data_IF_629531543451
#
_entry.id   IF_629531543451
#
_cell.length_a   1.000
_cell.length_b   1.000
_cell.length_c   1.000
_cell.angle_alpha   90.00
_cell.angle_beta   90.00
_cell.angle_gamma   90.00
#
_symmetry.space_group_name_H-M   'P 1'
#
loop_
_entity.id
_entity.type
_entity.pdbx_description
1 polymer ?
#
# COMPACT_ATOMS: atom_id res chain seq x y z
N UNK A 1 4.90 -34.84 -39.42
CA UNK A 1 3.57 -34.02 -39.02
C UNK A 1 4.01 -32.75 -38.97
N UNK A 2 3.69 -31.92 -40.79
CA UNK A 2 4.34 -30.80 -41.19
C UNK A 2 3.34 -29.98 -40.58
N UNK A 3 2.40 -30.57 -40.01
CA UNK A 3 1.13 -29.27 -39.73
C UNK A 3 1.60 -28.87 -38.36
N UNK A 4 2.46 -29.41 -37.30
CA UNK A 4 3.12 -28.92 -36.30
C UNK A 4 4.00 -28.11 -36.71
N UNK A 5 5.07 -28.77 -37.62
CA UNK A 5 6.18 -28.06 -38.05
C UNK A 5 5.88 -26.30 -38.37
N UNK A 6 4.57 -26.35 -39.22
CA UNK A 6 3.88 -24.81 -39.27
C UNK A 6 3.49 -24.36 -38.06
N UNK A 7 2.71 -25.21 -37.23
CA UNK A 7 2.54 -24.20 -36.15
C UNK A 7 3.74 -23.61 -34.89
N UNK A 8 4.99 -24.53 -34.87
CA UNK A 8 5.89 -24.13 -34.68
C UNK A 8 6.86 -23.13 -35.25
N UNK A 9 6.65 -23.44 -36.34
CA UNK A 9 7.38 -21.60 -37.14
C UNK A 9 6.29 -20.45 -37.13
N UNK A 10 5.40 -20.57 -37.41
CA UNK A 10 4.52 -19.78 -36.46
C UNK A 10 5.02 -19.04 -35.20
N UNK A 11 5.22 -19.77 -33.77
CA UNK A 11 5.25 -19.28 -32.89
C UNK A 11 6.99 -18.95 -32.57
N UNK A 12 7.98 -19.15 -33.47
CA UNK A 12 8.72 -19.06 -33.53
C UNK A 12 8.61 -17.50 -34.08
N UNK A 13 8.13 -17.69 -35.37
CA UNK A 13 8.26 -16.05 -35.83
C UNK A 13 6.78 -15.22 -34.48
N UNK A 14 6.09 -15.00 -34.34
CA UNK A 14 5.76 -14.33 -32.99
C UNK A 14 6.64 -14.12 -31.64
N UNK A 15 7.13 -15.13 -31.69
CA UNK A 15 7.84 -15.47 -30.65
C UNK A 15 9.09 -13.80 -30.81
N UNK A 16 10.03 -14.23 -31.63
CA UNK A 16 11.12 -13.10 -32.19
C UNK A 16 10.33 -11.70 -32.43
N UNK A 17 8.80 -11.53 -32.72
CA UNK A 17 8.13 -10.07 -32.89
C UNK A 17 8.14 -9.45 -31.96
N UNK A 18 7.98 -10.51 -30.89
CA UNK A 18 7.24 -10.33 -29.61
C UNK A 18 8.54 -9.96 -28.59
N UNK A 19 9.61 -10.37 -28.71
CA UNK A 19 11.44 -9.74 -28.38
C UNK A 19 11.56 -8.36 -28.78
N UNK A 20 11.45 -8.43 -30.33
CA UNK A 20 11.58 -6.74 -30.84
C UNK A 20 10.99 -5.88 -30.19
N UNK A 21 9.64 -6.15 -29.91
CA UNK A 21 9.15 -4.92 -29.61
C UNK A 21 9.50 -4.70 -28.13
N UNK A 22 9.41 -6.10 -26.77
CA UNK A 22 10.06 -5.85 -25.59
C UNK A 22 11.72 -5.37 -25.71
N UNK A 23 12.41 -4.87 -26.52
CA UNK A 23 13.65 -4.10 -26.51
C UNK A 23 13.95 -3.19 -27.59
N UNK A 24 12.92 -2.38 -28.16
CA UNK A 24 12.35 -1.28 -28.85
C UNK A 24 11.78 -0.45 -27.58
N UNK A 25 11.10 -1.17 -26.57
CA UNK A 25 10.30 -0.17 -25.40
C UNK A 25 11.62 -0.18 -24.52
N UNK A 26 12.17 -0.84 -24.32
CA UNK A 26 13.33 -1.19 -23.24
C UNK A 26 14.57 0.48 -23.25
N UNK A 27 14.37 1.13 -24.23
CA UNK A 27 15.08 2.82 -24.55
C UNK A 27 14.09 3.92 -23.82
N UNK A 28 13.14 3.26 -23.57
CA UNK A 28 12.52 4.62 -22.76
C UNK A 28 12.26 4.48 -21.38
N UNK A 29 12.36 4.98 -20.25
CA UNK A 29 12.00 5.00 -19.05
C UNK A 29 12.54 3.58 -18.07
N UNK A 30 13.24 4.11 -17.57
CA UNK A 30 13.62 3.18 -16.17
C UNK A 30 12.44 3.66 -14.88
N UNK A 31 11.90 2.76 -14.92
CA UNK A 31 11.02 2.53 -13.21
C UNK A 31 10.43 0.85 -13.01
N UNK A 32 11.03 0.66 -12.58
CA UNK A 32 10.25 -1.08 -11.80
C UNK A 32 9.50 -0.69 -10.92
N UNK A 33 8.37 -0.80 -11.25
CA UNK A 33 6.91 -0.99 -10.59
C UNK A 33 6.09 -2.40 -11.17
N UNK A 34 6.13 -3.32 -9.81
CA UNK A 34 5.40 -4.29 -10.54
C UNK A 34 3.71 -3.99 -10.40
N UNK A 35 3.16 -3.69 -11.52
CA UNK A 35 1.70 -4.12 -11.65
C UNK A 35 0.99 -5.46 -11.69
N UNK A 36 0.11 -5.41 -10.57
CA UNK A 36 -0.54 -6.74 -10.64
C UNK A 36 -1.51 -6.26 -11.00
N UNK A 37 -1.88 -6.37 -12.29
CA UNK A 37 -3.26 -6.67 -12.68
C UNK A 37 -4.04 -7.74 -12.55
N UNK A 38 -5.35 -7.40 -11.33
CA UNK A 38 -6.37 -8.20 -11.36
C UNK A 38 -7.78 -7.69 -11.63
N UNK A 39 -8.11 -6.98 -12.56
CA UNK A 39 -9.39 -6.89 -13.01
C UNK A 39 -10.66 -6.21 -12.54
N UNK A 40 -10.52 -5.04 -12.68
CA UNK A 40 -12.04 -4.23 -12.83
C UNK A 40 -11.18 -2.99 -13.21
N UNK A 41 -12.05 -2.23 -14.51
CA UNK A 41 -12.23 -1.00 -14.67
C UNK A 41 -11.36 -0.16 -14.54
N UNK A 42 -10.69 -0.04 -16.07
CA UNK A 42 -9.36 1.06 -16.36
C UNK A 42 -9.57 2.21 -16.80
N UNK A 43 -9.53 2.93 -14.96
CA UNK A 43 -9.07 4.32 -14.90
C UNK A 43 -7.41 4.17 -15.05
N UNK A 44 -6.94 4.63 -16.17
CA UNK A 44 -5.68 4.64 -16.29
C UNK A 44 -5.18 6.51 -15.12
N UNK A 45 -4.85 5.91 -14.15
CA UNK A 45 -4.17 6.77 -13.13
C UNK A 45 -2.93 7.64 -13.52
N UNK A 46 -2.88 8.43 -14.72
CA UNK A 46 -2.20 9.20 -14.84
C UNK A 46 -1.77 10.28 -13.24
N UNK A 47 -0.34 9.89 -12.81
CA UNK A 47 -0.09 10.52 -11.66
C UNK A 47 -0.22 12.00 -11.85
N UNK A 48 -1.59 12.53 -11.18
CA UNK A 48 -1.74 13.73 -11.59
C UNK A 48 -1.02 15.03 -10.40
N UNK A 49 -0.09 14.33 -9.78
CA UNK A 49 0.39 15.06 -8.86
C UNK A 49 2.11 15.41 -9.48
N UNK A 50 2.59 16.77 -9.78
CA UNK A 50 3.79 17.01 -10.49
C UNK A 50 4.88 16.20 -8.93
N UNK A 51 6.25 16.12 -9.30
CA UNK A 51 7.23 15.55 -8.28
C UNK A 51 7.08 16.58 -7.25
N UNK A 52 6.65 16.14 -5.83
CA UNK A 52 6.47 17.19 -4.76
C UNK A 52 7.97 16.91 -3.88
N UNK A 53 8.49 17.77 -3.44
CA UNK A 53 9.86 18.39 -3.13
C UNK A 53 9.72 17.24 -1.54
N UNK A 54 11.04 16.74 -1.27
CA UNK A 54 11.43 16.04 -0.50
C UNK A 54 11.97 16.87 0.75
N UNK A 55 11.47 18.32 0.32
CA UNK A 55 12.21 19.02 1.58
C UNK A 55 11.59 18.99 2.84
N UNK A 56 11.75 19.47 4.20
CA UNK A 56 10.49 19.13 4.95
C UNK A 56 9.68 19.69 5.27
N UNK A 57 9.48 21.20 4.20
CA UNK A 57 8.26 21.65 4.30
C UNK A 57 7.07 20.83 3.13
N UNK A 58 7.89 20.39 2.25
CA UNK A 58 7.16 19.38 1.62
C UNK A 58 6.53 18.37 1.78
N UNK A 59 7.56 17.22 3.05
CA UNK A 59 7.15 16.55 3.41
C UNK A 59 6.05 16.59 4.68
N UNK A 60 5.99 17.57 5.34
CA UNK A 60 4.89 18.64 6.43
C UNK A 60 3.66 18.58 5.03
N UNK A 61 3.63 19.04 4.05
CA UNK A 61 2.53 19.56 3.36
C UNK A 61 1.98 17.72 2.70
N UNK A 62 2.78 16.45 2.75
CA UNK A 62 2.52 15.26 2.60
C UNK A 62 1.74 14.57 4.00
N UNK A 63 1.93 14.78 5.10
CA UNK A 63 1.37 14.11 6.29
C UNK A 63 0.44 14.90 6.75
N UNK A 64 -0.08 16.64 6.27
CA UNK A 64 -1.42 17.28 6.25
C UNK A 64 -2.35 16.67 5.49
N UNK A 65 -1.90 16.45 4.45
CA UNK A 65 -2.38 15.98 2.93
C UNK A 65 -3.24 14.50 3.26
N UNK A 66 -2.35 13.53 3.54
CA UNK A 66 -2.18 12.23 4.17
C UNK A 66 -3.64 12.40 5.35
N UNK A 67 -2.99 12.92 6.27
CA UNK A 67 -4.09 13.23 7.54
C UNK A 67 -5.40 13.55 7.21
N UNK A 68 -5.31 14.76 6.36
CA UNK A 68 -7.18 15.19 5.93
C UNK A 68 -7.59 13.84 5.04
N UNK A 69 -7.11 13.04 4.12
CA UNK A 69 -7.76 12.30 3.42
C UNK A 69 -7.95 11.15 4.06
N UNK A 70 -6.81 10.73 5.20
CA UNK A 70 -6.98 9.31 6.27
C UNK A 70 -8.20 10.08 7.25
N UNK A 71 -8.85 10.93 8.15
CA UNK A 71 -9.64 11.70 8.75
C UNK A 71 -11.11 11.27 7.60
N UNK A 72 -11.25 12.06 6.59
CA UNK A 72 -12.33 12.19 5.64
C UNK A 72 -12.64 10.84 5.14
N UNK A 73 -11.51 9.76 5.07
CA UNK A 73 -12.63 8.35 4.78
C UNK A 73 -12.41 7.59 6.46
N UNK A 74 -11.52 7.81 7.11
CA UNK A 74 -11.82 6.81 8.36
C UNK A 74 -13.37 6.89 9.20
N UNK A 75 -13.04 8.62 9.18
CA UNK A 75 -14.86 8.93 9.92
C UNK A 75 -16.14 9.27 8.97
N UNK A 76 -15.79 10.00 8.18
CA UNK A 76 -16.59 10.61 7.41
C UNK A 76 -17.26 9.18 6.28
N UNK A 77 -17.89 10.19 5.22
CA UNK A 77 -18.82 8.66 4.53
C UNK A 77 -17.97 9.06 3.04
N UNK A 78 -16.79 9.31 2.67
CA UNK A 78 -16.07 9.35 1.31
C UNK A 78 -16.00 8.00 1.48
N UNK A 79 -16.17 6.98 1.91
CA UNK A 79 -15.81 5.68 1.39
C UNK A 79 -17.52 4.95 1.57
N UNK A 80 -17.84 4.36 0.76
CA UNK A 80 -18.41 2.91 1.07
C UNK A 80 -18.38 2.03 1.48
N UNK A 81 -18.68 1.46 2.82
CA UNK A 81 -18.16 0.17 3.70
C UNK A 81 -19.29 -0.33 3.71
N UNK A 82 -18.52 -1.89 2.74
CA UNK A 82 -19.36 -3.09 2.95
C UNK A 82 -18.87 -3.97 4.83
N UNK A 83 -19.36 -4.25 4.98
CA UNK A 83 -19.11 -5.43 6.22
C UNK A 83 -18.59 -6.19 5.64
N UNK A 84 -17.33 -7.19 6.04
CA UNK A 84 -16.72 -8.11 5.65
C UNK A 84 -17.83 -9.57 6.57
N UNK A 85 -18.08 -10.53 5.31
CA UNK A 85 -19.38 -11.58 5.42
C UNK A 85 -18.51 -12.47 6.71
N UNK A 86 -19.15 -13.59 7.47
CA UNK A 86 -18.61 -14.24 7.79
C UNK A 86 -17.84 -13.74 9.63
N UNK A 87 -17.55 -12.50 9.49
CA UNK A 87 -17.26 -11.87 10.52
C UNK A 87 -18.61 -11.88 11.76
N UNK A 88 -18.01 -13.28 13.31
CA UNK A 88 -18.81 -13.12 14.44
C UNK A 88 -18.03 -12.04 15.40
N UNK A 89 -18.88 -11.08 15.93
CA UNK A 89 -18.31 -9.99 17.33
C UNK A 89 -17.75 -11.29 18.32
N UNK A 90 -16.66 -11.69 18.63
CA UNK A 90 -16.29 -11.99 19.51
C UNK A 90 -16.56 -11.24 20.90
N UNK A 91 -16.19 -11.82 22.34
CA UNK A 91 -16.48 -10.76 23.32
C UNK A 91 -15.33 -9.68 23.59
N UNK A 92 -14.34 -10.00 23.42
CA UNK A 92 -13.04 -9.14 23.13
C UNK A 92 -12.67 -8.52 22.05
N UNK A 93 -13.20 -8.73 20.87
CA UNK A 93 -13.20 -8.43 19.72
C UNK A 93 -13.74 -7.05 18.78
N UNK A 94 -12.54 -6.90 17.58
CA UNK A 94 -12.94 -5.84 16.92
C UNK A 94 -14.32 -6.18 16.50
N UNK A 95 -14.96 -4.99 16.31
CA UNK A 95 -16.85 -5.22 16.40
C UNK A 95 -17.04 -4.79 14.80
N UNK A 96 -16.17 -4.29 13.95
CA UNK A 96 -15.95 -3.69 12.87
C UNK A 96 -15.03 -4.31 12.02
N UNK A 97 -15.19 -5.44 11.12
CA UNK A 97 -14.58 -5.08 10.01
C UNK A 97 -15.04 -5.08 8.13
N UNK A 98 -14.66 -4.27 7.85
CA UNK A 98 -15.21 -3.96 6.54
C UNK A 98 -13.97 -3.01 5.44
N UNK A 99 -14.73 -3.18 4.33
CA UNK A 99 -13.65 -2.92 3.28
C UNK A 99 -14.66 -2.17 2.28
N UNK A 100 -13.76 -1.61 1.43
CA UNK A 100 -14.75 -0.37 0.26
C UNK A 100 -14.74 -1.03 -0.85
N UNK A 101 -16.29 -0.73 -1.47
CA UNK A 101 -17.02 -0.78 -2.41
C UNK A 101 -17.07 0.20 -3.34
N UNK A 102 -16.92 -0.33 -4.65
CA UNK A 102 -17.19 0.71 -5.84
C UNK A 102 -16.20 1.90 -6.01
N UNK A 103 -14.83 2.10 -5.11
CA UNK A 103 -13.84 2.64 -5.15
C UNK A 103 -12.77 2.21 -6.08
N UNK A 104 -11.73 3.51 -6.42
CA UNK A 104 -10.57 3.26 -6.91
C UNK A 104 -9.27 2.70 -5.83
N UNK A 105 -9.00 1.41 -6.11
CA UNK A 105 -8.47 0.75 -5.21
C UNK A 105 -9.10 0.06 -3.89
N UNK A 106 -8.25 -0.35 -2.90
CA UNK A 106 -8.68 -1.08 -1.66
C UNK A 106 -8.20 -0.32 -0.29
N UNK A 107 -9.35 -0.56 0.37
CA UNK A 107 -9.27 0.21 1.85
C UNK A 107 -9.86 -0.94 2.77
N UNK A 108 -9.72 -0.78 3.33
CA UNK A 108 -9.92 -1.53 4.86
C UNK A 108 -9.95 -0.85 6.13
N UNK A 109 -11.17 -1.36 6.99
CA UNK A 109 -11.48 -0.39 8.24
C UNK A 109 -11.81 -1.73 9.50
N UNK A 110 -10.94 -1.51 10.07
CA UNK A 110 -11.02 -2.31 11.33
C UNK A 110 -11.65 -1.46 12.88
N UNK A 111 -12.82 -1.84 13.63
CA UNK A 111 -12.92 -1.13 14.52
C UNK A 111 -13.50 -1.70 15.86
N UNK A 112 -12.51 -1.22 16.83
CA UNK A 112 -12.37 -1.76 18.38
C UNK A 112 -12.83 -1.08 19.43
N UNK A 113 -13.24 -1.20 20.47
CA UNK A 113 -13.70 -0.39 21.76
C UNK A 113 -12.06 -0.99 22.22
N UNK A 114 -11.46 -0.21 23.94
CA UNK A 114 -10.46 -0.39 24.06
C UNK A 114 -10.60 0.34 25.70
N UNK A 115 -10.23 0.01 26.62
CA UNK A 115 -10.46 0.70 28.05
C UNK A 115 -9.07 1.48 28.27
N UNK A 116 -8.54 2.20 27.44
CA UNK A 116 -7.64 3.38 27.56
C UNK A 116 -7.72 4.23 26.85
N UNK A 117 -6.89 5.32 27.70
CA UNK A 117 -6.79 6.27 27.21
C UNK A 117 -6.06 6.90 25.35
N UNK A 118 -6.56 7.61 24.42
CA UNK A 118 -6.48 7.80 23.20
C UNK A 118 -4.61 8.03 23.28
N UNK A 119 -4.33 8.81 23.56
CA UNK A 119 -2.48 8.89 23.75
C UNK A 119 -1.44 7.59 24.42
N UNK A 120 -2.73 6.85 25.07
CA UNK A 120 -1.93 5.78 25.63
C UNK A 120 -1.76 4.89 24.33
N UNK A 121 -3.09 4.74 23.44
CA UNK A 121 -3.27 3.82 22.32
C UNK A 121 -2.40 3.92 21.16
N UNK A 122 -2.16 5.28 21.03
CA UNK A 122 -1.40 5.45 19.80
C UNK A 122 0.20 5.10 20.29
N UNK A 123 0.55 5.61 21.48
CA UNK A 123 2.18 4.46 21.29
C UNK A 123 2.15 3.44 21.71
N UNK A 124 1.08 2.59 22.14
CA UNK A 124 1.10 1.18 21.35
C UNK A 124 1.29 1.06 20.12
N UNK A 125 0.53 1.32 19.26
CA UNK A 125 0.41 1.34 18.02
C UNK A 125 1.49 1.53 17.18
N UNK A 126 2.24 2.72 17.66
CA UNK A 126 3.81 3.27 17.23
C UNK A 126 4.86 2.11 17.86
N UNK A 127 4.60 1.61 19.04
CA UNK A 127 5.95 0.46 19.17
C UNK A 127 5.30 -1.27 18.68
N UNK A 128 5.27 -0.35 17.25
CA UNK A 128 4.91 -1.95 16.38
C UNK A 128 6.06 -3.37 16.78
N UNK A 129 6.97 -3.22 16.92
CA UNK A 129 8.19 -4.48 17.28
C UNK A 129 7.35 -5.06 18.75
N UNK A 130 6.63 -4.29 19.65
CA UNK A 130 5.92 -5.21 20.78
C UNK A 130 4.97 -5.74 20.46
N UNK A 131 4.22 -5.46 19.39
CA UNK A 131 3.18 -6.55 19.08
C UNK A 131 2.55 -6.84 18.03
N UNK A 132 3.28 -6.27 17.36
CA UNK A 132 3.27 -6.50 15.31
C UNK A 132 4.23 -7.83 15.00
N UNK A 133 3.45 -9.32 15.10
CA UNK A 133 4.33 -10.26 15.12
C UNK A 133 5.04 -10.77 14.13
N UNK A 134 4.51 -10.20 12.94
CA UNK A 134 5.86 -10.09 11.63
C UNK A 134 6.54 -8.79 11.46
N UNK A 135 6.29 -7.69 12.35
CA UNK A 135 7.47 -6.79 12.41
C UNK A 135 8.82 -7.19 12.95
N UNK A 136 9.49 -7.36 11.68
CA UNK A 136 11.20 -7.98 12.45
C UNK A 136 11.91 -6.48 12.70
N UNK A 137 11.72 -5.62 12.12
CA UNK A 137 12.83 -3.99 12.57
C UNK A 137 11.70 -3.07 12.48
N UNK A 138 11.57 -1.69 12.68
CA UNK A 138 11.26 -0.68 12.87
C UNK A 138 12.29 -0.03 13.07
N UNK A 139 13.07 1.37 12.40
CA UNK A 139 14.46 2.21 12.21
C UNK A 139 13.55 3.78 12.01
N UNK A 140 14.04 4.41 13.48
CA UNK A 140 13.66 5.88 12.65
C UNK A 140 14.72 6.49 12.11
N UNK A 141 14.75 7.17 11.15
CA UNK A 141 16.09 7.78 10.21
C UNK A 141 15.95 8.78 10.06
N UNK A 142 14.83 9.87 10.44
CA UNK A 142 14.77 11.07 10.64
C UNK A 142 13.55 11.51 11.69
N UNK A 143 13.31 12.57 11.67
CA UNK A 143 12.63 13.11 12.83
C UNK A 143 12.76 14.88 12.17
N UNK A 144 11.24 15.47 12.38
CA UNK A 144 11.40 16.52 12.48
C UNK A 144 10.10 17.11 12.36
N UNK A 145 10.93 18.57 13.78
CA UNK A 145 9.79 18.95 14.55
C UNK A 145 8.49 20.00 13.58
N UNK A 146 7.40 19.60 13.79
CA UNK A 146 6.40 20.39 13.74
C UNK A 146 5.98 21.55 14.48
N UNK A 147 5.34 22.62 14.11
CA UNK A 147 5.13 24.30 14.36
C UNK A 147 4.29 23.73 16.00
N UNK A 148 3.69 23.04 15.85
CA UNK A 148 2.55 22.45 16.54
C UNK A 148 2.94 21.76 17.71
N UNK A 149 4.43 21.80 17.71
CA UNK A 149 5.22 20.73 19.07
C UNK A 149 5.15 19.31 18.94
N UNK A 150 4.27 18.82 17.43
CA UNK A 150 4.17 17.28 17.29
C UNK A 150 5.86 17.18 16.49
N UNK A 151 6.21 16.02 16.02
CA UNK A 151 7.03 15.34 15.22
C UNK A 151 6.62 14.62 13.87
N UNK A 152 7.09 14.69 12.79
CA UNK A 152 7.40 13.69 12.00
C UNK A 152 8.78 12.94 11.63
N UNK A 153 8.13 11.88 11.40
CA UNK A 153 9.65 10.54 11.54
C UNK A 153 9.33 9.87 10.08
N UNK A 154 10.57 9.96 9.54
CA UNK A 154 11.02 8.39 8.46
C UNK A 154 11.31 7.46 8.87
N UNK A 155 10.93 6.33 8.44
CA UNK A 155 10.66 5.21 9.15
C UNK A 155 11.24 4.19 8.05
N UNK A 156 12.29 3.31 8.04
CA UNK A 156 12.33 2.24 7.52
C UNK A 156 11.95 0.88 8.31
N UNK A 157 10.58 0.40 8.04
CA UNK A 157 10.36 -0.98 8.52
C UNK A 157 10.39 -2.12 7.59
N UNK A 158 10.94 -3.81 8.39
CA UNK A 158 10.92 -4.56 7.56
C UNK A 158 10.06 -5.92 8.10
N UNK A 159 9.20 -6.46 7.17
CA UNK A 159 8.57 -7.42 7.59
C UNK A 159 8.92 -8.65 7.40
N UNK A 160 8.98 -9.73 8.56
CA UNK A 160 8.96 -11.16 7.80
C UNK A 160 7.99 -11.70 6.62
N UNK A 161 8.30 -12.87 6.00
CA UNK A 161 7.77 -13.33 4.76
C UNK A 161 6.58 -13.85 5.66
N UNK A 162 5.01 -13.59 5.25
CA UNK A 162 3.90 -14.05 5.64
C UNK A 162 3.58 -14.87 5.85
N UNK A 163 3.83 -15.73 4.41
CA UNK A 163 3.82 -17.10 3.91
C UNK A 163 5.48 -17.77 3.75
N UNK A 164 5.61 -19.05 3.47
CA UNK A 164 6.51 -19.34 2.59
C UNK A 164 6.46 -19.12 0.67
N UNK A 165 5.18 -18.70 0.56
CA UNK A 165 4.91 -18.81 -1.06
C UNK A 165 5.29 -16.77 -1.05
N UNK A 166 5.23 -16.28 -0.08
CA UNK A 166 5.75 -14.11 -0.27
C UNK A 166 6.54 -14.19 0.06
N UNK A 167 7.46 -13.24 -0.17
CA UNK A 167 8.85 -13.08 0.57
C UNK A 167 8.61 -11.68 1.30
N UNK A 168 9.62 -11.93 2.16
CA UNK A 168 9.49 -10.48 3.43
C UNK A 168 9.30 -9.08 2.45
N UNK A 169 9.01 -8.18 3.05
CA UNK A 169 8.55 -6.74 2.71
C UNK A 169 9.53 -5.81 3.70
N UNK A 170 9.92 -4.60 3.17
CA UNK A 170 10.69 -3.84 3.48
C UNK A 170 9.36 -2.15 3.18
N UNK A 171 9.08 -1.39 4.46
CA UNK A 171 8.72 0.12 3.62
C UNK A 171 9.68 0.95 4.15
N UNK A 172 9.25 1.83 3.57
CA UNK A 172 9.31 3.44 4.18
C UNK A 172 8.60 4.36 3.94
N UNK A 173 7.95 4.59 4.91
CA UNK A 173 7.03 5.21 5.98
C UNK A 173 7.24 6.79 6.51
N UNK A 174 6.68 7.90 6.09
CA UNK A 174 6.25 8.88 6.84
C UNK A 174 5.18 8.93 8.12
N UNK A 175 5.59 8.62 9.31
CA UNK A 175 4.70 8.64 10.16
C UNK A 175 4.65 10.11 11.22
#
# INVERSE_FOLDING_TARGET
NDRLQKQVSQLVYENGYFRQQTQKAGLASKDSSSESVVTSGQHHLTPQHPPRDASPAGLLSIAEETLAEFLSKATGTAVEWVQMPGMKPGPDSIGIVAISHGCTGVAARACGLVGLEPSRVAEILKDRPSWFRDCRAVDVLNLLPTANGGTIELLYMQLYAPTTLAPARDFWLLR
#
